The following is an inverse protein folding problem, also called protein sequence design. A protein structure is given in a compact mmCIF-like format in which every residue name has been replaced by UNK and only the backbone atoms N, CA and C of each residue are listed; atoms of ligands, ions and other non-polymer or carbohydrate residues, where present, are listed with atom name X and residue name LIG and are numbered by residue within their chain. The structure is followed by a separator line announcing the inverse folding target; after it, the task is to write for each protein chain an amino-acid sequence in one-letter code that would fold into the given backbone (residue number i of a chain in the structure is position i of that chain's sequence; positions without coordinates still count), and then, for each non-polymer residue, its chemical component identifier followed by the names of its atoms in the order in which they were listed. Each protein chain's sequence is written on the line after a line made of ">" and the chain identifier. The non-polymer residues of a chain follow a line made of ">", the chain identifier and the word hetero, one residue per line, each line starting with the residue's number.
data_IF_402530045692
#
_entry.id   IF_402530045692
#
_cell.length_a   1.000
_cell.length_b   1.000
_cell.length_c   1.000
_cell.angle_alpha   90.00
_cell.angle_beta   90.00
_cell.angle_gamma   90.00
#
_symmetry.space_group_name_H-M   'P 1'
#
loop_
_entity.id
_entity.type
_entity.pdbx_description
1 polymer ?
#
# COMPACT_ATOMS: atom_id res chain seq x y z
N UNK A 1 13.03 6.68 -0.99
CA UNK A 1 12.47 6.58 0.15
C UNK A 1 11.52 7.75 0.77
N UNK A 2 10.33 7.27 1.21
CA UNK A 2 9.70 8.02 2.18
C UNK A 2 9.20 7.75 3.57
N UNK A 3 8.82 8.55 3.96
CA UNK A 3 8.02 8.68 5.66
C UNK A 3 6.01 9.05 5.04
N UNK A 4 5.63 7.74 5.32
CA UNK A 4 3.76 7.96 5.78
C UNK A 4 3.90 8.06 6.88
N UNK A 5 3.11 9.18 7.12
CA UNK A 5 2.22 8.95 8.80
C UNK A 5 0.68 8.95 8.36
N UNK A 6 0.04 7.85 8.85
CA UNK A 6 -1.18 7.45 9.04
C UNK A 6 -1.53 7.60 10.72
N UNK A 7 -2.90 8.65 10.50
CA UNK A 7 -3.34 8.95 11.53
C UNK A 7 -4.87 8.89 11.72
N UNK A 8 -5.24 7.79 12.54
CA UNK A 8 -6.35 6.84 12.74
C UNK A 8 -7.53 7.60 13.56
N UNK A 9 -8.65 6.86 13.43
CA UNK A 9 -9.58 8.19 14.57
C UNK A 9 -10.11 8.13 15.42
N UNK A 10 -8.36 7.70 16.28
CA UNK A 10 -8.59 7.62 17.73
C UNK A 10 -7.19 8.99 18.01
N UNK A 11 -6.72 9.43 16.61
CA UNK A 11 -5.45 10.42 16.90
C UNK A 11 -4.36 9.41 17.03
N UNK A 12 -4.26 8.13 17.13
CA UNK A 12 -3.05 7.71 17.08
C UNK A 12 -2.23 7.77 15.64
N UNK A 13 -0.68 7.89 15.90
CA UNK A 13 0.06 8.22 14.26
C UNK A 13 0.92 6.86 14.39
N UNK A 14 0.47 6.65 13.17
CA UNK A 14 1.67 4.65 12.70
C UNK A 14 2.37 5.25 11.07
N UNK A 15 3.75 5.11 11.79
CA UNK A 15 4.65 5.56 11.26
C UNK A 15 4.55 4.84 9.99
N UNK A 16 4.96 4.79 9.00
CA UNK A 16 5.19 3.55 7.52
C UNK A 16 6.55 4.01 6.85
N UNK A 17 7.83 3.12 7.01
CA UNK A 17 8.89 3.44 5.86
C UNK A 17 8.65 3.01 4.88
N UNK A 18 8.42 3.82 3.46
CA UNK A 18 8.37 3.06 2.47
C UNK A 18 9.71 3.37 1.52
N UNK A 19 9.41 2.01 0.30
CA UNK A 19 10.13 2.39 -1.22
C UNK A 19 9.33 2.92 -1.93
N UNK A 20 9.48 3.83 -2.67
CA UNK A 20 9.04 4.45 -4.02
C UNK A 20 9.48 4.25 -5.57
N UNK A 21 9.12 3.32 -6.23
CA UNK A 21 9.47 2.99 -7.45
C UNK A 21 9.37 3.95 -8.46
N UNK A 22 10.02 4.65 -8.49
CA UNK A 22 10.40 5.94 -10.06
C UNK A 22 10.34 5.52 -11.18
N UNK A 23 11.04 3.89 -11.76
CA UNK A 23 10.76 3.67 -13.05
C UNK A 23 9.71 2.91 -13.42
N UNK A 24 9.30 2.95 -15.00
CA UNK A 24 8.39 2.39 -15.31
C UNK A 24 8.88 0.61 -14.82
N UNK A 25 9.93 0.22 -14.74
CA UNK A 25 10.05 -1.07 -14.25
C UNK A 25 10.43 -1.60 -13.00
N UNK A 26 10.79 -0.26 -12.23
CA UNK A 26 10.89 -0.76 -10.74
C UNK A 26 9.25 -0.79 -10.01
N UNK A 27 8.25 -0.17 -10.77
CA UNK A 27 7.19 0.01 -10.75
C UNK A 27 6.53 -1.16 -11.21
N UNK A 28 6.97 -1.78 -12.39
CA UNK A 28 6.24 -2.86 -12.60
C UNK A 28 6.95 -4.37 -11.41
N UNK A 29 8.11 -4.17 -11.19
CA UNK A 29 8.46 -5.39 -10.58
C UNK A 29 7.54 -5.26 -8.92
N UNK A 30 7.77 -4.01 -8.28
CA UNK A 30 7.38 -4.02 -7.39
C UNK A 30 7.84 -4.81 -5.92
N UNK A 31 7.15 -5.86 -5.50
CA UNK A 31 7.63 -6.57 -4.52
C UNK A 31 8.27 -7.64 -4.90
N UNK A 32 7.70 -8.17 -6.73
CA UNK A 32 8.07 -9.73 -6.92
C UNK A 32 9.44 -9.90 -6.39
N UNK A 33 9.36 -11.53 -6.20
CA UNK A 33 10.58 -12.41 -5.98
C UNK A 33 11.05 -11.65 -4.52
N UNK A 34 10.62 -10.93 -3.31
CA UNK A 34 10.51 -11.29 -2.28
C UNK A 34 10.07 -12.35 -1.21
N UNK A 35 10.90 -12.74 -0.04
CA UNK A 35 9.99 -13.58 0.77
C UNK A 35 8.95 -12.78 1.48
N UNK A 36 9.25 -11.77 1.80
CA UNK A 36 8.72 -10.78 3.05
C UNK A 36 8.93 -9.48 3.38
N UNK A 37 8.59 -8.38 3.84
CA UNK A 37 8.43 -7.11 3.42
C UNK A 37 8.54 -6.96 5.41
N UNK A 38 9.56 -6.12 5.91
CA UNK A 38 9.10 -5.80 7.25
C UNK A 38 8.13 -4.79 7.75
N UNK A 39 8.15 -5.08 9.05
CA UNK A 39 6.95 -4.91 9.82
C UNK A 39 5.69 -3.82 9.42
N UNK A 40 7.36 -2.40 9.93
CA UNK A 40 7.08 -0.61 9.52
C UNK A 40 7.21 -0.56 7.85
N UNK A 41 7.25 -1.73 7.03
CA UNK A 41 7.83 -1.55 6.06
C UNK A 41 6.95 -0.88 4.81
N UNK A 42 6.80 -0.57 3.89
CA UNK A 42 5.78 -0.75 3.09
C UNK A 42 6.45 -0.21 1.79
N UNK A 43 5.30 -0.02 0.43
CA UNK A 43 6.12 0.17 -0.92
C UNK A 43 4.69 1.32 -1.49
N UNK A 44 5.22 2.07 -1.98
CA UNK A 44 4.60 3.56 -2.01
C UNK A 44 4.34 3.73 -3.48
N UNK A 45 2.99 3.95 -4.01
CA UNK A 45 2.79 4.41 -5.86
C UNK A 45 2.39 5.88 -5.86
N UNK A 46 3.35 6.24 -6.09
CA UNK A 46 2.33 8.15 -6.49
C UNK A 46 1.44 8.14 -7.48
N UNK A 47 1.60 7.35 -8.55
CA UNK A 47 0.47 7.01 -9.15
C UNK A 47 0.77 5.94 -10.11
N UNK A 48 -0.10 4.88 -10.86
CA UNK A 48 -0.80 3.70 -11.05
C UNK A 48 -1.56 3.79 -12.56
N UNK A 49 -1.60 3.78 -13.48
CA UNK A 49 -2.52 3.76 -14.46
C UNK A 49 -2.52 2.31 -14.63
N UNK A 50 -3.79 1.98 -14.86
CA UNK A 50 -4.40 0.60 -14.59
C UNK A 50 -4.68 -0.08 -13.24
N UNK A 51 -4.67 -1.30 -13.04
CA UNK A 51 -4.38 -2.12 -11.70
C UNK A 51 -3.75 -2.41 -11.48
N UNK A 52 -3.39 -3.18 -10.41
CA UNK A 52 -2.37 -3.99 -9.76
C UNK A 52 -2.58 -5.47 -9.70
N UNK A 53 -1.77 -6.63 -9.32
CA UNK A 53 -1.29 -7.86 -9.61
C UNK A 53 -0.38 -8.38 -8.63
N UNK A 54 -0.69 -9.87 -8.40
CA UNK A 54 -0.03 -10.12 -7.65
C UNK A 54 1.14 -11.27 -7.94
N UNK A 55 1.23 -11.29 -9.22
CA UNK A 55 2.41 -11.69 -9.92
C UNK A 55 3.67 -11.69 -9.32
N UNK A 56 4.27 -12.98 -9.26
CA UNK A 56 5.22 -12.91 -8.46
C UNK A 56 5.52 -12.40 -7.19
N UNK A 57 4.49 -12.31 -6.22
CA UNK A 57 4.65 -11.70 -5.40
C UNK A 57 4.52 -13.24 -4.17
N UNK A 58 5.48 -13.38 -3.47
CA UNK A 58 5.38 -14.47 -2.18
C UNK A 58 4.74 -14.36 -0.98
N UNK A 59 4.15 -13.67 -1.04
CA UNK A 59 3.51 -13.27 0.26
C UNK A 59 2.35 -12.31 0.33
N UNK A 60 1.46 -12.10 1.52
CA UNK A 60 0.24 -11.76 1.03
C UNK A 60 0.47 -10.16 1.73
N UNK A 61 -0.10 -9.70 1.28
CA UNK A 61 -0.16 -7.92 1.38
C UNK A 61 -1.94 -7.21 1.54
N UNK A 62 -1.54 -6.12 1.87
CA UNK A 62 -2.67 -4.81 2.40
C UNK A 62 -2.23 -4.06 0.97
N UNK A 63 -3.30 -3.55 0.14
CA UNK A 63 -2.98 -2.41 -0.65
C UNK A 63 -4.44 -1.54 -0.32
N UNK A 64 -3.43 -0.60 0.11
CA UNK A 64 -3.98 0.87 0.59
C UNK A 64 -3.99 2.23 -0.09
N UNK A 65 -5.56 2.05 -0.88
CA UNK A 65 -5.53 3.18 -1.68
C UNK A 65 -5.71 4.82 -1.15
N UNK A 66 -5.08 5.38 -1.93
CA UNK A 66 -5.05 7.15 -1.26
C UNK A 66 -5.64 7.67 -2.10
N UNK A 67 -6.46 8.95 -1.75
CA UNK A 67 -6.40 9.97 -2.72
C UNK A 67 -6.53 11.26 -1.98
N UNK A 68 -5.57 12.11 -2.46
CA UNK A 68 -5.23 12.71 -1.51
C UNK A 68 -4.53 12.30 -0.18
N UNK A 69 -5.07 13.32 0.45
CA UNK A 69 -4.47 12.45 2.44
C UNK A 69 -5.26 11.89 2.63
N UNK A 70 -6.71 11.33 2.21
CA UNK A 70 -7.40 10.10 2.78
C UNK A 70 -7.02 8.81 1.95
N UNK A 71 -7.91 7.75 2.43
CA UNK A 71 -7.22 6.63 2.52
C UNK A 71 -8.57 5.95 2.31
N UNK A 72 -9.29 5.84 1.00
CA UNK A 72 -10.08 5.60 0.50
C UNK A 72 -10.63 3.86 0.38
N UNK A 73 -9.60 3.05 0.03
CA UNK A 73 -9.91 2.02 -0.04
C UNK A 73 -9.11 0.94 0.15
N UNK A 74 -9.47 -0.28 1.21
CA UNK A 74 -7.84 -0.88 1.65
C UNK A 74 -8.47 -2.31 0.97
N UNK A 75 -7.68 -3.65 -0.05
CA UNK A 75 -8.32 -4.57 -0.24
C UNK A 75 -6.90 -5.06 0.30
N UNK A 76 -7.64 -6.53 0.35
CA UNK A 76 -6.36 -7.62 0.54
C UNK A 76 -5.85 -8.51 -0.70
N UNK A 77 -4.81 -8.51 -0.81
CA UNK A 77 -4.08 -10.04 -1.65
C UNK A 77 -2.95 -10.40 -1.93
N UNK A 78 -3.87 -11.96 -2.90
CA UNK A 78 -3.23 -13.06 -1.96
C UNK A 78 -2.13 -13.19 -3.01
N UNK A 79 -0.85 -14.32 -2.53
CA UNK A 79 0.31 -14.21 -3.28
C UNK A 79 -0.07 -15.06 -4.44
N UNK A 80 0.72 -14.16 -5.62
CA UNK A 80 0.60 -15.09 -7.12
C UNK A 80 -0.94 -14.73 -7.32
N UNK A 81 -1.76 -14.10 -7.16
CA UNK A 81 -2.77 -13.74 -7.81
C UNK A 81 -2.92 -12.97 -9.21
N UNK A 82 -3.21 -13.14 -9.97
CA UNK A 82 -2.61 -12.65 -11.66
C UNK A 82 -4.21 -11.46 -11.72
N UNK A 83 -4.93 -11.91 -11.39
CA UNK A 83 -6.39 -10.90 -11.03
C UNK A 83 -5.89 -9.69 -10.93
N UNK A 84 -6.46 -8.71 -11.74
CA UNK A 84 -6.18 -7.05 -11.66
C UNK A 84 -7.16 -6.76 -10.10
N UNK A 85 -6.32 -6.28 -9.65
CA UNK A 85 -6.98 -5.67 -8.30
C UNK A 85 -7.10 -3.79 -8.52
N UNK A 86 -8.16 -3.30 -8.56
CA UNK A 86 -8.04 -1.85 -8.90
C UNK A 86 -9.13 -1.18 -7.28
N UNK A 87 -8.61 0.28 -7.04
CA UNK A 87 -9.82 0.63 -5.71
C UNK A 87 -11.40 0.54 -6.77
N UNK A 88 -11.96 1.03 -5.16
CA UNK A 88 -13.46 0.94 -5.56
C UNK A 88 -13.81 1.94 -5.65
N UNK A 89 -12.93 3.26 -5.68
CA UNK A 89 -13.00 4.83 -5.93
C UNK A 89 -11.78 5.24 -6.55
N UNK A 90 -12.11 6.57 -7.14
CA UNK A 90 -10.84 6.97 -7.71
C UNK A 90 -9.75 7.07 -6.41
N UNK A 91 -8.62 6.81 -6.92
CA UNK A 91 -7.32 6.97 -6.07
C UNK A 91 -6.55 7.74 -6.77
N UNK A 92 -5.32 8.32 -6.27
CA UNK A 92 -4.22 8.75 -6.91
C UNK A 92 -2.62 8.47 -6.45
N UNK A 93 -2.83 7.41 -5.02
CA UNK A 93 -1.79 6.52 -4.46
C UNK A 93 -2.16 5.25 -4.27
N UNK A 94 -1.49 4.16 -3.93
CA UNK A 94 -1.19 3.11 -3.28
C UNK A 94 -0.42 2.79 -2.25
N UNK A 95 -0.64 2.33 -1.17
CA UNK A 95 0.68 1.60 -0.29
C UNK A 95 0.34 0.55 -0.25
N UNK A 96 1.02 -0.06 0.04
CA UNK A 96 1.35 -2.05 -0.17
C UNK A 96 1.67 -1.96 1.33
N UNK A 97 1.29 -2.23 2.35
CA UNK A 97 2.47 -3.36 3.79
C UNK A 97 1.90 -5.11 3.73
N UNK A 98 2.02 -5.15 4.98
CA UNK A 98 1.78 -6.77 5.24
C UNK A 98 0.46 -7.04 5.55
N UNK A 99 0.30 -8.08 5.66
CA UNK A 99 -0.91 -8.74 5.69
C UNK A 99 -1.40 -8.60 7.44
N UNK A 100 -2.22 -8.20 7.66
CA UNK A 100 -2.82 -7.76 9.29
C UNK A 100 -2.22 -6.26 9.39
N UNK A 101 -1.48 -5.71 8.50
CA UNK A 101 -0.99 -4.35 8.70
C UNK A 101 -2.16 -3.05 9.73
N UNK A 102 -2.93 -3.44 8.85
CA UNK A 102 -4.45 -2.24 9.07
C UNK A 102 -4.96 -2.26 10.42
N UNK A 103 -5.06 -4.00 10.26
CA UNK A 103 -6.26 -4.46 11.94
C UNK A 103 -5.50 -3.86 12.75
N UNK A 104 -3.99 -4.59 12.80
CA UNK A 104 -3.25 -4.20 14.14
C UNK A 104 -2.81 -2.75 14.49
N UNK A 105 -2.62 -1.80 13.43
CA UNK A 105 -2.51 -0.18 14.08
C UNK A 105 -3.72 0.42 13.77
N UNK A 106 -5.08 -0.26 14.00
CA UNK A 106 -6.48 0.15 13.71
C UNK A 106 -6.86 1.24 12.90
N UNK A 107 -6.15 1.23 11.33
CA UNK A 107 -6.24 1.73 10.07
C UNK A 107 -7.51 1.62 9.73
N UNK A 108 -8.09 2.34 9.19
CA UNK A 108 -9.65 2.06 8.13
C UNK A 108 -9.81 3.23 7.13
N UNK A 109 -10.52 3.32 6.34
CA UNK A 109 -10.81 3.97 5.18
C UNK A 109 -11.41 5.50 5.56
N UNK A 110 -10.72 6.21 5.70
CA UNK A 110 -11.41 7.95 6.15
C UNK A 110 -9.98 8.25 6.82
N UNK A 111 -9.14 7.13 7.30
CA UNK A 111 -7.70 8.00 8.08
C UNK A 111 -6.88 8.90 7.07
N UNK A 112 -6.47 9.58 7.78
CA UNK A 112 -5.47 10.41 7.25
C UNK A 112 -4.10 10.37 6.57
N UNK A 113 -3.65 10.93 5.74
CA UNK A 113 -2.20 9.90 5.22
C UNK A 113 -1.68 11.63 5.24
N UNK A 114 -0.28 11.84 5.78
CA UNK A 114 0.43 12.73 5.35
C UNK A 114 2.33 11.69 5.17
N UNK A 115 3.08 12.63 4.21
CA UNK A 115 3.94 12.53 3.56
C UNK A 115 5.20 13.32 3.97
N UNK A 116 6.01 12.54 4.64
CA UNK A 116 7.14 14.05 5.29
C UNK A 116 8.50 12.92 3.82
#
# INVERSE_FOLDING_TARGET
>A
TCVLTITNSNGKEVVVNCEVPSTDEEKMTGLMYRDSLCNDCGMFYDYVDGGFWMKNVNFPIEMVFINGDEIVDIQKALPHDETSIQPSVESDGNLEVNEGFCESNDISVGDKVYRS
#
